data_IF_814904525130
#
_entry.id   IF_814904525130
#
_cell.length_a   1.000
_cell.length_b   1.000
_cell.length_c   1.000
_cell.angle_alpha   90.00
_cell.angle_beta   90.00
_cell.angle_gamma   90.00
#
_symmetry.space_group_name_H-M   'P 1'
#
loop_
_entity.id
_entity.type
_entity.pdbx_description
1 polymer ?
#
# COMPACT_ATOMS: atom_id res chain seq x y z
N UNK A 1 14.89 -3.74 -19.15
CA UNK A 1 14.01 -2.93 -19.00
C UNK A 1 12.80 -3.01 -17.83
N UNK A 2 12.13 -3.16 -17.48
CA UNK A 2 10.92 -3.59 -16.64
C UNK A 2 9.69 -2.28 -16.96
N UNK A 3 8.36 -3.06 -16.86
CA UNK A 3 7.46 -2.06 -17.14
C UNK A 3 6.42 -1.68 -15.40
N UNK A 4 6.67 -1.15 -14.70
CA UNK A 4 5.85 -1.15 -13.55
C UNK A 4 4.62 -0.11 -14.19
N UNK A 5 3.75 -0.34 -13.95
CA UNK A 5 2.37 -0.02 -13.97
C UNK A 5 2.02 0.88 -12.14
N UNK A 6 1.61 1.80 -12.53
CA UNK A 6 1.15 2.84 -11.34
C UNK A 6 -0.74 2.69 -11.61
N UNK A 7 -1.20 2.36 -10.89
CA UNK A 7 -2.86 2.40 -10.86
C UNK A 7 -3.11 3.54 -10.43
N UNK A 8 -3.99 4.29 -11.58
CA UNK A 8 -4.36 5.85 -11.50
C UNK A 8 -5.90 5.74 -11.85
N UNK A 9 -6.73 5.90 -11.15
CA UNK A 9 -8.22 5.40 -10.68
C UNK A 9 -9.04 7.36 -10.20
N UNK A 10 -7.93 7.97 -10.61
CA UNK A 10 -8.15 9.71 -10.34
C UNK A 10 -8.18 9.67 -9.00
N UNK A 11 -7.75 9.07 -7.94
CA UNK A 11 -8.00 9.04 -6.38
C UNK A 11 -5.90 8.75 -5.89
N UNK A 12 -5.90 9.59 -5.15
CA UNK A 12 -4.21 9.94 -4.88
C UNK A 12 -3.38 10.29 -5.24
N UNK A 13 -1.91 10.62 -4.65
CA UNK A 13 -0.86 11.24 -4.75
C UNK A 13 0.06 10.52 -6.34
N UNK A 14 -0.84 10.02 -6.97
CA UNK A 14 0.17 9.16 -8.03
C UNK A 14 1.28 9.84 -8.79
N UNK A 15 1.00 11.26 -8.45
CA UNK A 15 2.18 11.66 -9.23
C UNK A 15 3.86 12.08 -8.32
N UNK A 16 3.37 11.92 -6.93
CA UNK A 16 4.89 11.80 -5.96
C UNK A 16 5.24 10.29 -6.14
N UNK A 17 4.39 9.42 -5.89
CA UNK A 17 4.72 8.01 -6.32
C UNK A 17 5.47 7.91 -7.58
N UNK A 18 4.57 8.10 -8.69
CA UNK A 18 5.74 8.25 -10.21
C UNK A 18 7.05 8.54 -9.89
N UNK A 19 7.32 9.80 -9.52
CA UNK A 19 8.61 10.49 -9.41
C UNK A 19 9.31 9.71 -8.77
N UNK A 20 9.26 8.88 -7.21
CA UNK A 20 9.95 8.62 -6.30
C UNK A 20 10.54 6.78 -7.39
N UNK A 21 9.34 6.22 -8.18
CA UNK A 21 9.92 5.20 -8.32
C UNK A 21 10.76 5.36 -9.87
N UNK A 22 10.23 6.42 -10.72
CA UNK A 22 11.56 7.08 -11.57
C UNK A 22 13.37 7.51 -11.53
N UNK A 23 13.25 7.89 -10.00
CA UNK A 23 13.93 7.74 -9.07
C UNK A 23 14.84 7.06 -9.00
N UNK A 24 14.49 6.11 -8.16
CA UNK A 24 14.85 4.96 -7.57
C UNK A 24 15.09 3.33 -9.37
N UNK A 25 14.28 3.64 -10.27
CA UNK A 25 14.11 3.10 -11.32
C UNK A 25 14.50 3.88 -12.79
N UNK A 26 15.63 4.47 -12.92
CA UNK A 26 16.02 5.50 -13.94
C UNK A 26 15.75 4.48 -15.73
N UNK A 27 15.98 3.52 -15.45
CA UNK A 27 16.10 2.64 -16.56
C UNK A 27 14.45 1.35 -17.10
N UNK A 28 13.73 1.59 -16.04
CA UNK A 28 12.30 0.76 -16.13
C UNK A 28 11.29 2.20 -16.39
N UNK A 29 10.09 1.77 -16.99
CA UNK A 29 9.05 2.31 -17.52
C UNK A 29 8.27 2.42 -16.67
N UNK A 30 8.01 3.75 -15.99
CA UNK A 30 6.78 3.98 -14.79
C UNK A 30 6.16 4.46 -15.43
N UNK A 31 4.83 3.93 -15.66
CA UNK A 31 3.11 4.36 -16.04
C UNK A 31 2.34 4.85 -15.60
N UNK A 32 1.78 5.40 -15.50
CA UNK A 32 0.46 6.14 -14.63
C UNK A 32 -0.92 5.75 -15.37
N UNK A 33 -1.56 5.02 -15.45
CA UNK A 33 -2.83 4.02 -15.74
C UNK A 33 -3.97 3.44 -15.12
N UNK A 34 -4.89 3.66 -15.95
CA UNK A 34 -6.41 3.18 -15.70
C UNK A 34 -7.01 2.11 -16.72
N UNK A 35 -5.85 1.86 -17.51
CA UNK A 35 -6.20 0.78 -18.48
C UNK A 35 -5.79 -0.60 -17.93
N UNK A 36 -7.02 -1.59 -18.01
CA UNK A 36 -6.65 -2.47 -17.44
C UNK A 36 -5.26 -3.73 -18.14
N UNK A 37 -5.40 -3.20 -19.41
CA UNK A 37 -4.68 -3.89 -20.35
C UNK A 37 -2.70 -3.66 -19.87
N UNK A 38 -2.98 -2.13 -19.89
CA UNK A 38 -1.63 -2.06 -19.34
C UNK A 38 -1.03 -2.33 -18.13
N UNK A 39 -1.87 -2.50 -17.26
CA UNK A 39 -1.53 -3.25 -15.70
C UNK A 39 -1.30 -5.06 -16.16
N UNK A 40 -2.30 -5.38 -16.92
CA UNK A 40 -1.80 -6.82 -17.23
C UNK A 40 -0.83 -6.86 -17.98
N UNK A 41 -0.41 -6.50 -19.15
CA UNK A 41 0.79 -7.02 -19.49
C UNK A 41 2.17 -5.59 -18.97
N UNK A 42 1.96 -5.13 -17.51
CA UNK A 42 3.33 -4.42 -16.83
C UNK A 42 4.24 -6.15 -16.35
N UNK A 43 5.46 -5.44 -15.52
CA UNK A 43 6.00 -6.62 -15.22
C UNK A 43 5.38 -6.57 -13.33
N UNK A 44 5.26 -5.31 -12.84
CA UNK A 44 4.95 -5.07 -11.19
C UNK A 44 3.97 -4.02 -11.58
N UNK A 45 3.20 -4.25 -10.27
CA UNK A 45 1.93 -3.03 -10.21
C UNK A 45 2.29 -2.20 -8.82
N UNK A 46 2.42 -0.95 -9.11
CA UNK A 46 1.94 -0.25 -7.71
C UNK A 46 0.54 0.50 -7.61
N UNK A 47 -0.58 0.07 -6.16
CA UNK A 47 -1.34 0.16 -5.93
C UNK A 47 -1.42 1.76 -4.73
N UNK A 48 -1.77 2.27 -4.97
CA UNK A 48 -1.41 3.87 -4.55
C UNK A 48 -3.36 4.12 -4.20
N UNK A 49 -3.73 4.63 -2.71
CA UNK A 49 -4.56 4.99 -2.39
C UNK A 49 -4.59 6.44 -1.74
N UNK A 50 -6.03 7.25 -1.53
CA UNK A 50 -5.91 8.51 -1.10
C UNK A 50 -7.10 8.91 -0.93
N UNK A 51 -8.15 9.36 0.29
CA UNK A 51 -9.05 9.42 0.38
C UNK A 51 -10.03 8.57 1.15
N UNK A 52 -11.20 8.49 0.81
CA UNK A 52 -12.24 7.58 1.48
C UNK A 52 -12.52 6.50 0.62
N UNK A 53 -12.11 5.13 1.36
CA UNK A 53 -12.19 3.67 1.02
C UNK A 53 -13.94 3.60 -0.31
N UNK A 54 -14.77 3.67 0.28
CA UNK A 54 -16.27 3.90 -0.25
C UNK A 54 -16.06 4.81 -2.14
N UNK A 55 -15.04 5.83 -1.91
CA UNK A 55 -14.99 6.78 -2.70
C UNK A 55 -13.91 6.08 -4.14
N UNK A 56 -13.06 5.25 -2.81
CA UNK A 56 -12.02 4.75 -4.21
C UNK A 56 -12.62 3.33 -4.68
N UNK A 57 -13.22 2.72 -3.85
CA UNK A 57 -13.96 1.26 -4.65
C UNK A 57 -14.97 1.82 -5.54
N UNK A 58 -15.67 2.84 -5.20
CA UNK A 58 -16.33 3.35 -6.36
C UNK A 58 -15.70 3.42 -8.31
N UNK A 59 -14.60 4.34 -7.65
CA UNK A 59 -13.72 5.01 -8.68
C UNK A 59 -13.33 3.62 -9.50
N UNK A 60 -12.51 2.13 -8.73
CA UNK A 60 -12.38 1.07 -9.06
C UNK A 60 -13.34 0.64 -10.35
N UNK A 61 -14.43 0.64 -9.46
CA UNK A 61 -15.53 0.39 -10.53
C UNK A 61 -15.67 0.84 -11.65
N UNK A 62 -15.87 2.42 -11.44
CA UNK A 62 -16.76 3.00 -12.97
C UNK A 62 -14.95 2.81 -13.98
N UNK A 63 -14.02 2.25 -13.42
CA UNK A 63 -12.94 1.94 -14.65
C UNK A 63 -12.32 0.62 -14.82
N UNK A 64 -13.13 -0.32 -14.70
CA UNK A 64 -13.22 -1.74 -14.53
C UNK A 64 -12.03 -2.45 -14.26
N UNK A 65 -11.40 -2.18 -13.40
CA UNK A 65 -9.84 -2.28 -12.69
C UNK A 65 -10.54 -3.24 -11.39
N UNK A 66 -11.28 -3.95 -10.68
CA UNK A 66 -11.79 -4.90 -9.95
C UNK A 66 -10.78 -5.75 -10.15
N UNK A 67 -11.49 -6.16 -11.16
CA UNK A 67 -10.87 -7.61 -11.66
C UNK A 67 -9.40 -7.92 -11.86
N UNK A 68 -8.95 -6.90 -12.92
CA UNK A 68 -7.59 -7.41 -13.13
C UNK A 68 -6.53 -6.83 -11.96
N UNK A 69 -6.70 -5.63 -10.91
CA UNK A 69 -6.48 -5.44 -9.25
C UNK A 69 -6.24 -7.03 -9.25
N UNK A 70 -7.54 -7.93 -8.75
CA UNK A 70 -7.12 -9.28 -8.26
C UNK A 70 -6.21 -10.12 -8.86
N UNK A 71 -6.59 -9.75 -10.12
CA UNK A 71 -5.22 -11.53 -11.25
C UNK A 71 -4.05 -10.33 -10.79
N UNK A 72 -3.84 -9.31 -11.45
CA UNK A 72 -2.43 -8.88 -11.00
C UNK A 72 -1.25 -9.21 -9.44
N UNK A 73 -2.63 -8.83 -8.73
CA UNK A 73 -1.88 -9.05 -7.20
C UNK A 73 -1.51 -10.47 -6.71
N UNK A 74 -2.09 -11.43 -8.12
CA UNK A 74 -1.84 -12.91 -7.58
C UNK A 74 -0.88 -13.53 -8.32
N UNK A 75 -0.89 -12.67 -9.30
CA UNK A 75 0.47 -13.28 -10.71
C UNK A 75 2.08 -12.33 -10.58
N UNK A 76 2.05 -11.54 -10.27
CA UNK A 76 3.14 -10.66 -10.31
C UNK A 76 3.48 -9.73 -8.87
N UNK A 77 4.86 -9.14 -8.60
CA UNK A 77 5.06 -7.80 -7.91
C UNK A 77 4.05 -7.01 -7.32
N UNK A 78 3.35 -6.92 -6.38
CA UNK A 78 2.13 -5.80 -6.27
C UNK A 78 2.54 -5.19 -5.00
N UNK A 79 2.76 -3.75 -5.17
CA UNK A 79 2.84 -3.09 -4.11
C UNK A 79 1.50 -2.49 -3.58
N UNK A 80 0.80 -2.17 -2.46
CA UNK A 80 -0.12 -1.25 -2.11
C UNK A 80 0.54 -0.44 -0.53
N UNK A 81 0.05 1.20 -1.13
CA UNK A 81 0.24 1.78 -0.53
C UNK A 81 -1.18 2.58 0.19
N UNK A 82 -0.63 2.69 1.85
CA UNK A 82 -2.12 3.37 2.79
C UNK A 82 -2.50 2.82 1.96
N UNK A 83 -4.03 3.83 1.68
CA UNK A 83 -5.51 3.22 1.41
C UNK A 83 -5.12 1.92 0.52
N UNK A 84 -4.26 1.89 -0.71
CA UNK A 84 -4.08 0.79 -1.20
C UNK A 84 -3.57 -0.27 -0.53
N UNK A 85 -3.60 -0.56 0.94
CA UNK A 85 -3.13 -1.55 1.53
C UNK A 85 -4.35 -1.84 1.64
N UNK A 86 -5.15 -1.01 2.43
CA UNK A 86 -6.99 -0.84 3.14
C UNK A 86 -8.08 -1.77 2.06
N UNK A 87 -7.58 -1.26 1.12
CA UNK A 87 -8.40 -1.81 -0.03
C UNK A 87 -8.47 -3.12 -0.39
N UNK A 88 -6.99 -3.85 -0.38
CA UNK A 88 -6.73 -5.17 -0.29
C UNK A 88 -8.24 -5.96 0.70
N UNK A 89 -8.21 -5.43 1.69
CA UNK A 89 -9.06 -6.01 2.80
C UNK A 89 -10.45 -6.32 2.89
N UNK A 90 -11.20 -7.12 2.92
CA UNK A 90 -12.85 -7.46 3.42
C UNK A 90 -13.68 -6.08 3.05
N UNK A 91 -13.40 -5.72 4.60
CA UNK A 91 -14.11 -4.62 4.80
C UNK A 91 -13.80 -3.85 5.80
N UNK A 92 -14.45 -2.16 5.77
CA UNK A 92 -13.80 -0.85 6.92
C UNK A 92 -14.68 -0.56 7.15
N UNK A 93 -14.50 -0.10 8.56
CA UNK A 93 -15.91 0.36 9.15
C UNK A 93 -15.90 2.16 8.57
N UNK A 94 -15.12 2.33 7.59
CA UNK A 94 -15.33 3.68 7.27
C UNK A 94 -16.36 4.33 6.30
N UNK A 95 -16.98 5.11 6.43
CA UNK A 95 -18.43 5.56 5.92
C UNK A 95 -19.79 4.53 6.19
N UNK A 96 -20.18 4.02 7.40
CA UNK A 96 -20.98 3.38 7.98
C UNK A 96 -20.76 1.80 7.70
N UNK A 97 -19.46 1.92 6.79
CA UNK A 97 -19.15 0.58 6.51
C UNK A 97 -18.98 0.33 4.81
N UNK A 98 -17.59 -0.23 4.41
CA UNK A 98 -17.24 -0.12 3.70
C UNK A 98 -16.79 -1.81 2.76
N UNK A 99 -17.58 -2.32 1.81
CA UNK A 99 -17.09 -3.48 1.40
C UNK A 99 -15.67 -2.83 0.15
N UNK A 100 -14.51 -4.28 0.31
CA UNK A 100 -13.43 -3.70 -0.32
C UNK A 100 -12.80 -4.74 -1.46
N UNK A 101 -11.77 -5.25 -1.55
CA UNK A 101 -11.80 -6.09 -2.58
C UNK A 101 -11.47 -7.72 -2.12
N UNK A 102 -11.37 -7.95 -1.11
CA UNK A 102 -11.77 -9.24 -0.71
C UNK A 102 -10.44 -10.18 -0.73
N UNK A 103 -9.44 -9.57 -1.13
CA UNK A 103 -8.10 -10.31 -1.40
C UNK A 103 -7.22 -10.94 -0.18
N UNK A 104 -6.99 -10.27 1.06
CA UNK A 104 -6.89 -10.09 1.96
C UNK A 104 -7.52 -10.56 3.27
N UNK A 105 -8.11 -11.24 3.99
CA UNK A 105 -8.82 -11.92 4.95
C UNK A 105 -8.47 -10.94 6.03
N UNK A 106 -9.67 -10.09 6.24
CA UNK A 106 -9.59 -8.74 7.44
C UNK A 106 -10.40 -8.01 7.46
N UNK A 107 -9.88 -7.00 8.36
CA UNK A 107 -11.23 -5.72 8.02
C UNK A 107 -10.05 -4.56 8.14
N UNK A 108 -10.32 -3.29 7.96
CA UNK A 108 -10.15 -1.73 8.46
C UNK A 108 -10.63 -1.19 9.23
N UNK A 109 -10.32 -1.36 10.24
CA UNK A 109 -11.05 -0.83 11.59
C UNK A 109 -10.56 0.84 12.32
N UNK A 110 -11.00 1.64 12.62
CA UNK A 110 -11.25 2.86 12.86
C UNK A 110 -9.99 2.78 14.34
N UNK A 111 -8.88 3.88 13.97
CA UNK A 111 -8.26 4.48 15.49
C UNK A 111 -9.60 4.95 16.61
N UNK A 112 -9.59 4.23 17.54
CA UNK A 112 -10.43 4.54 18.93
C UNK A 112 -9.77 4.87 20.11
N UNK A 113 -9.12 5.96 20.40
CA UNK A 113 -8.50 6.33 21.52
C UNK A 113 -8.56 7.95 21.86
N UNK A 114 -9.49 8.40 22.73
CA UNK A 114 -9.85 9.43 22.99
C UNK A 114 -8.64 10.63 23.10
N UNK A 115 -7.55 9.91 23.23
CA UNK A 115 -6.50 10.87 24.12
C UNK A 115 -5.15 11.10 22.57
N UNK A 116 -5.56 10.33 21.45
CA UNK A 116 -4.70 10.48 20.25
C UNK A 116 -5.53 11.12 19.63
N UNK A 117 -4.39 12.48 19.11
CA UNK A 117 -4.54 12.66 17.63
C UNK A 117 -5.01 11.80 16.47
N UNK A 118 -6.68 11.95 15.53
CA UNK A 118 -6.60 11.34 15.00
C UNK A 118 -6.94 12.77 13.62
N UNK A 119 -6.72 12.03 12.34
CA UNK A 119 -5.69 10.45 12.18
C UNK A 119 -4.58 10.96 12.65
N UNK A 120 -3.51 9.84 12.66
CA UNK A 120 -2.44 9.54 12.49
C UNK A 120 -1.71 10.29 12.03
N UNK A 121 -1.12 11.09 11.51
CA UNK A 121 -0.50 11.76 11.46
C UNK A 121 0.84 12.34 11.25
N UNK A 122 2.22 12.40 10.99
CA UNK A 122 3.41 12.59 10.99
C UNK A 122 4.50 11.31 11.14
N UNK A 123 5.65 11.50 11.42
CA UNK A 123 6.49 10.54 11.24
C UNK A 123 6.18 9.35 12.79
N UNK A 124 6.55 7.92 12.27
CA UNK A 124 6.43 7.37 13.19
C UNK A 124 7.54 5.70 12.89
N UNK A 125 7.64 5.15 13.92
CA UNK A 125 8.95 3.98 13.46
C UNK A 125 7.76 2.89 13.42
N UNK A 126 8.66 2.06 12.20
CA UNK A 126 7.99 0.92 11.92
C UNK A 126 9.28 -0.35 12.40
N UNK A 127 8.42 -0.86 13.17
CA UNK A 127 9.26 -2.52 13.77
C UNK A 127 8.73 -3.86 12.71
N UNK A 128 9.85 -4.14 12.58
CA UNK A 128 10.07 -5.12 11.12
C UNK A 128 9.56 -6.53 12.23
N UNK A 129 8.88 -7.49 11.77
CA UNK A 129 8.25 -8.34 12.78
C UNK A 129 9.00 -9.71 12.02
N UNK A 130 8.53 -9.76 10.57
CA UNK A 130 9.23 -10.41 9.77
C UNK A 130 9.97 -10.43 8.86
N UNK A 131 10.90 -11.24 8.55
CA UNK A 131 11.94 -10.70 7.23
C UNK A 131 11.50 -10.49 6.22
N UNK A 132 11.71 -9.81 5.69
CA UNK A 132 10.93 -9.62 4.00
C UNK A 132 11.95 -8.72 2.83
N UNK A 133 12.15 -9.08 1.62
CA UNK A 133 12.84 -8.33 0.86
C UNK A 133 12.84 -7.35 0.64
N UNK A 134 11.88 -6.74 0.99
CA UNK A 134 11.51 -5.40 0.81
C UNK A 134 11.97 -4.38 1.91
N UNK A 135 12.64 -4.79 3.22
CA UNK A 135 13.30 -4.48 5.05
C UNK A 135 14.81 -4.31 3.75
N UNK A 136 15.28 -4.96 2.60
CA UNK A 136 16.87 -4.95 2.54
C UNK A 136 17.44 -3.85 2.70
N UNK A 137 18.64 -3.10 3.78
CA UNK A 137 19.13 -2.10 3.93
C UNK A 137 18.55 -1.06 4.38
N UNK A 138 16.89 -1.45 5.02
CA UNK A 138 16.77 -0.74 5.71
C UNK A 138 16.60 -0.77 7.07
N UNK A 139 16.65 -0.30 8.39
CA UNK A 139 17.13 -0.46 9.60
C UNK A 139 16.05 -0.87 10.77
N UNK A 140 15.50 -1.71 11.10
CA UNK A 140 14.33 -2.21 12.03
C UNK A 140 13.98 -0.77 13.17
N UNK A 141 13.00 -0.34 12.64
CA UNK A 141 12.44 1.13 13.90
C UNK A 141 13.17 2.21 13.21
N UNK A 142 13.17 1.77 11.37
CA UNK A 142 13.22 3.26 11.02
C UNK A 142 11.74 4.19 10.52
N UNK A 143 11.97 5.31 10.31
CA UNK A 143 10.86 6.56 10.78
C UNK A 143 9.78 6.38 9.42
N UNK A 144 8.85 6.61 9.16
CA UNK A 144 7.57 6.23 7.66
C UNK A 144 6.74 7.46 8.15
N UNK A 145 6.63 8.39 7.53
CA UNK A 145 5.28 9.11 7.31
C UNK A 145 3.74 8.34 7.24
N UNK A 146 3.30 8.15 7.59
CA UNK A 146 1.62 8.11 7.83
C UNK A 146 0.75 9.45 8.23
N UNK A 147 -0.30 8.93 7.31
CA UNK A 147 -1.53 10.15 7.53
C UNK A 147 -2.78 9.37 7.02
N UNK A 148 -3.06 8.77 8.48
CA UNK A 148 -4.56 7.80 8.35
C UNK A 148 -5.50 7.83 9.44
N UNK A 149 -6.56 7.38 9.55
CA UNK A 149 -7.57 7.69 10.58
C UNK A 149 -8.14 6.14 10.74
N UNK A 150 -7.50 4.97 9.96
CA UNK A 150 -8.07 3.45 9.96
C UNK A 150 -6.66 2.80 9.89
N UNK A 151 -6.49 1.54 10.24
CA UNK A 151 -5.54 0.57 9.92
C UNK A 151 -5.96 -0.81 9.80
N UNK A 152 -5.21 -1.35 9.53
CA UNK A 152 -5.97 -2.91 8.84
C UNK A 152 -5.48 -3.97 10.09
N UNK A 153 -6.33 -4.65 10.27
CA UNK A 153 -6.83 -6.09 11.17
C UNK A 153 -6.76 -7.00 10.22
N UNK A 154 -5.47 -7.96 10.05
CA UNK A 154 -5.34 -9.24 9.40
C UNK A 154 -6.21 -10.28 10.14
N UNK A 155 -7.39 -11.23 10.08
CA UNK A 155 -7.49 -12.32 10.46
C UNK A 155 -6.33 -13.10 10.95
N UNK A 156 -5.31 -13.33 9.79
CA UNK A 156 -3.80 -13.64 9.83
C UNK A 156 -2.72 -13.30 10.16
N UNK A 157 -2.18 -13.07 11.11
CA UNK A 157 -0.95 -12.70 11.50
C UNK A 157 0.06 -12.61 11.20
N UNK A 158 0.07 -13.84 10.62
CA UNK A 158 1.30 -14.20 10.21
C UNK A 158 1.92 -13.17 8.52
N UNK A 159 0.92 -12.97 7.74
CA UNK A 159 1.38 -12.02 6.89
C UNK A 159 2.36 -10.42 7.21
N UNK A 160 1.82 -10.43 8.77
CA UNK A 160 2.28 -9.15 8.71
C UNK A 160 3.93 -9.00 9.07
N UNK A 161 4.61 -8.01 8.34
CA UNK A 161 5.72 -8.11 7.93
C UNK A 161 6.20 -6.35 8.76
N UNK A 162 5.39 -5.97 9.51
CA UNK A 162 5.86 -4.17 10.21
C UNK A 162 4.43 -3.99 10.84
N UNK A 163 5.14 -3.68 11.96
CA UNK A 163 4.30 -2.82 13.31
C UNK A 163 4.26 -1.47 13.93
N UNK A 164 3.47 -0.94 13.85
CA UNK A 164 3.77 0.86 14.61
C UNK A 164 2.92 0.56 15.98
N UNK A 165 3.64 1.84 17.08
CA UNK A 165 2.41 2.20 17.86
C UNK A 165 2.32 3.41 17.89
N UNK A 166 0.71 3.41 18.22
CA UNK A 166 0.20 4.61 18.00
C UNK A 166 -1.29 4.68 18.70
N UNK A 167 -0.67 4.73 20.36
CA UNK A 167 -1.95 4.52 21.08
C UNK A 167 -1.92 2.98 21.55
N UNK A 168 -2.31 1.91 20.65
CA UNK A 168 -1.92 0.39 21.11
C UNK A 168 -0.75 0.16 19.19
N UNK A 169 -0.24 -0.77 19.02
CA UNK A 169 0.33 -1.60 18.43
C UNK A 169 -0.78 -2.50 17.24
N UNK A 170 -0.21 -2.04 15.66
CA UNK A 170 -1.53 -1.90 14.76
C UNK A 170 -0.08 -2.31 13.49
N UNK A 171 -0.55 -3.33 12.74
CA UNK A 171 -0.15 -3.43 11.65
C UNK A 171 0.42 -2.59 10.30
N UNK A 172 1.46 -2.02 9.90
CA UNK A 172 1.57 -1.36 9.27
C UNK A 172 2.19 -1.52 8.15
N UNK A 173 2.79 -2.64 7.95
CA UNK A 173 2.84 -3.52 6.73
C UNK A 173 2.30 -4.78 6.56
N UNK A 174 2.26 -5.18 5.17
CA UNK A 174 1.65 -6.69 5.24
C UNK A 174 2.16 -7.13 4.23
N UNK A 175 2.47 -8.21 4.29
CA UNK A 175 3.67 -9.18 2.74
C UNK A 175 2.56 -11.01 2.72
N UNK A 176 1.91 -11.00 1.56
CA UNK A 176 1.48 -12.31 0.95
C UNK A 176 1.46 -12.94 -0.12
N UNK A 177 2.37 -13.58 -0.37
CA UNK A 177 2.50 -14.19 -1.64
C UNK A 177 3.06 -13.26 -2.92
N UNK A 178 2.56 -12.59 -3.65
CA UNK A 178 3.35 -11.73 -4.25
C UNK A 178 2.94 -10.13 -4.21
N UNK A 179 2.62 -9.83 -3.25
CA UNK A 179 1.16 -8.39 -1.92
C UNK A 179 2.74 -8.03 -1.27
N UNK A 180 3.21 -6.91 -1.39
CA UNK A 180 4.05 -6.31 0.20
C UNK A 180 2.39 -4.61 -0.01
N UNK A 181 2.06 -4.13 1.22
CA UNK A 181 1.77 -3.43 1.10
C UNK A 181 2.01 -2.94 2.86
N UNK A 182 1.86 -1.50 2.60
CA UNK A 182 2.65 -0.79 3.43
C UNK A 182 1.25 0.70 4.01
N UNK A 183 1.07 0.91 4.90
CA UNK A 183 -0.05 1.73 5.75
C UNK A 183 0.39 3.28 5.23
N UNK A 184 2.35 3.44 5.81
CA UNK A 184 2.81 4.32 5.36
C UNK A 184 3.04 4.92 3.84
N UNK A 185 3.89 5.80 3.61
CA UNK A 185 3.92 6.36 2.46
C UNK A 185 5.36 6.69 2.02
N UNK A 186 5.94 5.39 0.99
CA UNK A 186 7.39 5.32 0.68
C UNK A 186 7.50 6.46 0.34
N UNK A 187 7.23 6.88 -0.35
CA UNK A 187 7.47 8.06 -1.72
C UNK A 187 7.46 9.38 -0.76
N UNK A 188 7.36 9.79 0.19
CA UNK A 188 7.45 10.70 1.24
C UNK A 188 7.67 10.21 2.44
N UNK A 189 8.81 9.46 2.59
CA UNK A 189 9.74 8.95 3.81
C UNK A 189 11.65 8.95 3.50
N UNK A 190 12.09 9.57 2.91
CA UNK A 190 13.30 10.12 2.41
C UNK A 190 13.95 8.86 1.95
N UNK A 191 15.25 9.11 2.48
CA UNK A 191 15.96 7.79 2.68
C UNK A 191 15.30 5.88 2.60
N UNK A 192 14.82 5.87 3.56
CA UNK A 192 14.01 4.77 3.72
C UNK A 192 13.04 4.34 3.01
N UNK A 193 12.15 5.12 2.59
CA UNK A 193 11.39 4.88 1.76
C UNK A 193 11.80 4.93 0.45
N UNK A 194 12.76 5.63 0.06
CA UNK A 194 13.24 5.33 -1.86
C UNK A 194 14.12 3.82 -1.63
N UNK A 195 14.83 3.75 -0.54
CA UNK A 195 15.56 2.48 0.06
C UNK A 195 14.20 1.24 -0.41
N UNK A 196 13.08 1.21 0.07
CA UNK A 196 11.82 0.40 0.14
C UNK A 196 11.38 0.06 -1.64
N UNK A 197 10.82 0.95 -2.04
CA UNK A 197 10.28 1.18 -3.31
C UNK A 197 11.75 0.55 -4.15
N UNK A 198 12.70 1.16 -4.31
CA UNK A 198 14.17 0.07 -4.80
C UNK A 198 14.12 -1.34 -4.84
N UNK A 199 13.97 -1.82 -3.46
CA UNK A 199 13.28 -3.09 -3.01
C UNK A 199 12.53 -3.66 -3.62
N UNK A 200 11.37 -3.10 -3.76
CA UNK A 200 10.78 -3.19 -4.52
C UNK A 200 10.49 -3.79 -6.20
N UNK A 201 11.20 -2.86 -6.64
CA UNK A 201 11.70 -2.78 -7.95
C UNK A 201 12.63 -3.91 -7.86
N UNK A 202 13.41 -4.33 -7.01
CA UNK A 202 14.19 -5.89 -7.46
C UNK A 202 13.80 -6.73 -6.90
N UNK A 203 12.11 -6.78 -6.67
CA UNK A 203 11.93 -8.13 -5.87
C UNK A 203 11.44 -9.28 -6.75
N UNK A 204 11.57 -10.00 -6.88
CA UNK A 204 10.76 -11.49 -7.75
C UNK A 204 9.98 -12.38 -7.04
#
# INVERSE_FOLDING_TARGET
MQTIAIVDYGMGNVRSVQKALEHVAPNDKCILTSDPKIIQESDRVVFPGQGAMGSCMRALELNDLISEIKLSSKSKPFLGICLGLQLLFGYSEENNGTNGLSIVPGDVIKFNNNDLKIPHMGWNNVNQVNNHPLWNKIDNNSRFYSVHSYYVNPTDTSCVVGMTEYGHSFASAIAIDKIFAVQFHPEKSQSDGLQLLRNFVEWN
#
